data_IF_530812130123
#
_entry.id   IF_530812130123
#
_cell.length_a   1.000
_cell.length_b   1.000
_cell.length_c   1.000
_cell.angle_alpha   90.00
_cell.angle_beta   90.00
_cell.angle_gamma   90.00
#
_symmetry.space_group_name_H-M   'P 1'
#
loop_
_entity.id
_entity.type
_entity.pdbx_description
1 polymer ?
#
# COMPACT_ATOMS: atom_id res chain seq x y z
N UNK A 1 -15.69 6.56 -8.47
CA UNK A 1 -15.05 5.65 -9.67
C UNK A 1 -15.14 4.03 -8.87
N UNK A 2 -15.54 3.22 -9.05
CA UNK A 2 -15.29 1.97 -8.36
C UNK A 2 -14.24 1.55 -7.82
N UNK A 3 -14.28 1.45 -6.75
CA UNK A 3 -12.72 0.53 -6.09
C UNK A 3 -12.54 -0.93 -6.74
N UNK A 4 -12.16 -0.96 -7.81
CA UNK A 4 -11.21 -2.32 -8.16
C UNK A 4 -10.05 -2.67 -7.13
N UNK A 5 -10.88 -3.71 -6.42
CA UNK A 5 -9.85 -4.73 -5.63
C UNK A 5 -8.58 -4.92 -6.54
N UNK A 6 -7.45 -4.25 -6.11
CA UNK A 6 -6.13 -4.34 -6.72
C UNK A 6 -5.30 -4.93 -5.78
N UNK A 7 -4.15 -6.01 -5.90
CA UNK A 7 -3.35 -6.60 -5.15
C UNK A 7 -2.33 -5.59 -5.34
N UNK A 8 -1.51 -5.72 -4.09
CA UNK A 8 -0.37 -4.84 -3.73
C UNK A 8 0.82 -4.56 -5.38
N UNK A 9 0.92 -5.32 -5.91
CA UNK A 9 1.67 -4.98 -7.44
C UNK A 9 0.48 -4.29 -8.53
N UNK A 10 -0.69 -4.38 -8.48
CA UNK A 10 -1.07 -3.68 -9.31
C UNK A 10 -1.53 -2.32 -8.81
N UNK A 11 -1.24 -2.33 -7.67
CA UNK A 11 -1.25 -0.76 -6.81
C UNK A 11 -0.40 -0.32 -7.33
N UNK A 12 1.33 -0.86 -7.05
CA UNK A 12 2.37 -0.28 -7.39
C UNK A 12 2.19 0.89 -9.10
N UNK A 13 1.77 -0.30 -9.86
CA UNK A 13 1.51 0.33 -11.20
C UNK A 13 0.60 1.06 -11.50
N UNK A 14 -0.28 1.40 -10.57
CA UNK A 14 -1.74 1.77 -11.06
C UNK A 14 -1.19 3.22 -10.27
N UNK A 15 -0.20 3.51 -9.40
CA UNK A 15 0.21 4.85 -9.01
C UNK A 15 1.30 5.38 -9.63
N UNK A 16 2.15 4.55 -10.12
CA UNK A 16 2.73 4.49 -11.37
C UNK A 16 2.40 5.35 -12.59
N UNK A 17 1.36 4.69 -13.42
CA UNK A 17 0.51 5.27 -14.26
C UNK A 17 0.09 6.56 -13.78
N UNK A 18 -0.76 6.94 -12.93
CA UNK A 18 -1.30 8.11 -12.32
C UNK A 18 0.04 9.45 -12.23
N UNK A 19 1.43 9.12 -11.44
CA UNK A 19 2.39 9.63 -11.55
C UNK A 19 2.57 10.31 -12.51
N UNK A 20 2.62 9.38 -14.00
CA UNK A 20 3.08 9.38 -15.19
C UNK A 20 2.11 10.42 -16.21
N UNK A 21 0.94 10.29 -15.64
CA UNK A 21 -0.47 11.24 -16.36
C UNK A 21 -1.05 9.96 -17.25
N UNK A 22 -1.30 8.47 -16.85
CA UNK A 22 -1.70 7.55 -17.61
C UNK A 22 -0.69 7.04 -18.29
N UNK A 23 0.55 7.53 -19.16
CA UNK A 23 1.34 6.68 -19.70
C UNK A 23 2.06 5.63 -19.45
N UNK A 24 1.54 4.63 -20.14
CA UNK A 24 2.26 3.28 -19.82
C UNK A 24 3.76 3.28 -20.54
N UNK A 25 4.23 4.10 -21.53
CA UNK A 25 5.36 4.46 -21.97
C UNK A 25 6.23 5.57 -21.06
N UNK A 26 5.63 6.47 -20.26
CA UNK A 26 6.67 7.43 -19.59
C UNK A 26 6.72 6.74 -18.32
N UNK A 27 5.97 5.25 -17.86
CA UNK A 27 6.31 4.45 -16.83
C UNK A 27 7.19 3.46 -16.99
N UNK A 28 8.10 3.15 -18.34
CA UNK A 28 8.63 2.57 -18.35
C UNK A 28 9.92 3.05 -18.92
N UNK A 29 10.39 4.69 -19.51
CA UNK A 29 11.25 5.48 -18.95
C UNK A 29 11.16 6.11 -18.07
N UNK A 30 10.64 6.02 -17.22
CA UNK A 30 10.96 6.85 -16.21
C UNK A 30 12.59 6.47 -15.73
N UNK A 31 13.16 7.72 -15.18
CA UNK A 31 14.38 7.32 -15.24
C UNK A 31 14.77 7.70 -13.39
N UNK A 32 13.94 7.81 -12.68
CA UNK A 32 14.04 7.80 -10.97
C UNK A 32 14.30 6.54 -10.68
N UNK A 33 15.37 6.36 -10.62
CA UNK A 33 15.94 4.87 -9.71
C UNK A 33 15.85 4.98 -8.70
N UNK A 34 15.94 5.76 -7.63
CA UNK A 34 15.84 6.12 -6.31
C UNK A 34 14.45 6.14 -5.96
N UNK A 35 13.62 6.19 -6.49
CA UNK A 35 12.35 6.13 -6.43
C UNK A 35 11.96 4.43 -5.71
N UNK A 36 11.13 4.41 -4.45
CA UNK A 36 10.97 3.14 -4.07
C UNK A 36 10.55 1.98 -4.94
N UNK A 37 9.65 2.42 -5.78
CA UNK A 37 8.62 1.74 -6.74
C UNK A 37 9.33 1.25 -8.06
N UNK A 38 10.29 2.01 -8.12
CA UNK A 38 11.35 1.77 -9.27
C UNK A 38 11.32 0.25 -10.02
N UNK A 39 11.60 -0.39 -9.20
CA UNK A 39 11.84 -1.22 -9.47
C UNK A 39 10.67 -2.64 -10.39
N UNK A 40 9.82 -1.95 -9.23
CA UNK A 40 8.47 -2.93 -9.52
C UNK A 40 7.23 -2.08 -10.17
N UNK A 41 7.69 -1.19 -10.88
CA UNK A 41 6.92 -0.15 -11.65
C UNK A 41 6.24 -0.77 -12.92
N UNK A 42 6.34 -2.22 -13.22
CA UNK A 42 6.00 -3.01 -14.38
C UNK A 42 4.69 -3.38 -14.18
N UNK A 43 4.20 -3.84 -15.28
CA UNK A 43 3.13 -4.61 -15.56
C UNK A 43 2.96 -5.67 -14.57
N UNK A 44 3.57 -6.71 -14.73
CA UNK A 44 4.00 -7.73 -14.27
C UNK A 44 5.21 -7.95 -13.33
N UNK A 45 5.08 -8.45 -12.12
CA UNK A 45 6.28 -9.02 -11.27
C UNK A 45 5.81 -10.46 -10.77
N UNK A 46 7.19 -10.85 -10.35
CA UNK A 46 6.87 -12.09 -10.00
C UNK A 46 7.44 -12.28 -8.51
N UNK A 47 7.82 -11.51 -8.13
CA UNK A 47 7.85 -10.61 -6.71
C UNK A 47 7.14 -11.21 -5.71
N UNK A 48 7.57 -11.37 -4.68
CA UNK A 48 6.16 -11.77 -3.55
C UNK A 48 5.57 -10.37 -2.73
N UNK A 49 4.13 -11.24 -2.67
CA UNK A 49 3.34 -9.91 -1.79
C UNK A 49 4.37 -9.10 -1.07
N UNK A 50 4.65 -9.93 -0.04
CA UNK A 50 5.52 -9.32 0.95
C UNK A 50 6.82 -8.18 0.40
N UNK A 51 7.38 -8.47 -0.86
CA UNK A 51 7.83 -7.23 -1.19
C UNK A 51 7.50 -6.54 -1.34
N UNK A 52 6.18 -6.27 -2.72
CA UNK A 52 5.71 -5.66 -2.54
C UNK A 52 5.10 -4.32 -1.35
N UNK A 53 4.27 -5.18 -0.38
CA UNK A 53 4.12 -4.45 0.88
C UNK A 53 4.86 -3.94 1.45
N UNK A 54 6.29 -4.25 1.64
CA UNK A 54 7.37 -3.30 2.52
C UNK A 54 7.78 -2.00 1.11
N UNK A 55 7.91 -2.05 0.07
CA UNK A 55 8.10 -1.08 -0.64
C UNK A 55 7.45 -0.23 -0.90
N UNK A 56 5.78 -0.24 -0.91
CA UNK A 56 5.06 0.82 -0.61
C UNK A 56 4.81 1.60 0.53
N UNK A 57 5.45 0.86 1.56
CA UNK A 57 5.41 1.07 3.10
C UNK A 57 6.91 2.51 3.08
N UNK A 58 7.92 2.08 2.10
CA UNK A 58 9.11 2.41 1.94
C UNK A 58 8.63 4.03 1.61
N UNK A 59 8.10 3.75 -0.07
CA UNK A 59 7.60 4.91 -0.40
C UNK A 59 6.72 5.35 0.04
N UNK A 60 5.62 5.39 0.66
CA UNK A 60 4.74 6.23 1.33
C UNK A 60 6.14 6.69 2.67
N UNK A 61 6.80 6.45 3.18
CA UNK A 61 7.63 7.08 4.30
C UNK A 61 8.35 8.29 3.47
N UNK A 62 9.08 8.11 2.28
CA UNK A 62 9.66 8.84 1.35
C UNK A 62 8.77 9.87 0.86
N UNK A 63 7.13 9.88 0.79
CA UNK A 63 6.56 10.62 0.35
C UNK A 63 5.62 11.36 1.38
N UNK A 64 5.51 11.46 2.52
CA UNK A 64 4.94 11.97 3.71
C UNK A 64 6.80 12.48 4.54
N UNK A 65 7.29 12.19 4.13
CA UNK A 65 8.92 12.86 4.81
C UNK A 65 8.64 12.58 6.27
N UNK A 66 8.19 11.67 6.45
CA UNK A 66 8.27 11.57 7.80
C UNK A 66 7.98 9.81 8.55
N UNK A 67 7.66 9.87 9.70
CA UNK A 67 7.41 8.96 10.32
C UNK A 67 5.57 7.85 10.05
N UNK A 68 6.04 6.91 11.33
CA UNK A 68 4.52 6.15 11.04
C UNK A 68 3.06 6.92 11.40
N UNK A 69 3.17 8.00 12.02
CA UNK A 69 2.37 9.12 12.27
C UNK A 69 1.83 9.48 10.97
N UNK A 70 2.96 10.33 10.34
CA UNK A 70 2.72 10.82 9.33
C UNK A 70 1.97 10.08 8.16
N UNK A 71 2.50 8.76 7.61
CA UNK A 71 1.66 8.03 6.66
C UNK A 71 -0.13 8.05 7.75
N UNK A 72 -0.14 7.62 8.76
CA UNK A 72 -1.53 7.61 9.06
C UNK A 72 -2.30 8.80 8.84
N UNK A 73 -1.29 9.95 9.01
CA UNK A 73 -2.48 11.56 8.80
C UNK A 73 -2.61 11.64 7.77
N UNK A 74 -1.90 11.05 6.71
CA UNK A 74 -2.14 11.65 4.96
C UNK A 74 -3.36 11.33 4.79
N UNK A 75 -3.52 13.02 4.68
CA UNK A 75 -4.76 13.35 3.82
C UNK A 75 -5.46 12.50 2.70
N UNK A 76 -4.58 12.44 1.68
CA UNK A 76 -5.19 11.48 0.21
C UNK A 76 -5.66 10.52 0.58
N UNK A 77 -7.37 10.34 0.61
CA UNK A 77 -8.08 9.26 0.49
C UNK A 77 -7.87 8.43 -0.58
N UNK A 78 -7.80 8.96 -1.72
CA UNK A 78 -7.92 8.21 -2.61
C UNK A 78 -6.71 7.61 -4.12
N UNK A 79 -5.34 7.85 -2.84
CA UNK A 79 -4.02 7.48 -3.23
C UNK A 79 -4.53 5.79 -3.55
N UNK A 80 -4.17 5.04 -4.24
CA UNK A 80 -4.47 3.72 -4.68
C UNK A 80 -3.27 2.90 -3.96
N UNK A 81 -2.32 3.55 -3.18
CA UNK A 81 -1.63 2.89 -2.19
C UNK A 81 -1.73 2.75 -1.05
N UNK A 82 -2.81 3.81 -0.62
CA UNK A 82 -3.90 4.12 0.50
C UNK A 82 -3.84 2.75 1.54
N UNK A 83 -4.62 1.34 1.17
CA UNK A 83 -5.17 0.03 1.86
C UNK A 83 -3.58 -0.34 2.15
N UNK A 84 -2.25 -0.08 1.56
CA UNK A 84 -1.26 -1.19 1.32
C UNK A 84 0.13 -0.30 2.29
N UNK A 85 -0.41 0.86 2.83
CA UNK A 85 0.56 2.36 3.03
C UNK A 85 1.16 1.91 4.42
N UNK A 86 0.81 0.94 5.00
CA UNK A 86 1.61 0.24 6.45
C UNK A 86 2.27 -0.84 5.82
N UNK A 87 2.44 -1.51 4.75
CA UNK A 87 3.34 -2.27 4.52
C UNK A 87 2.74 -3.82 5.17
N UNK A 88 1.46 -3.69 4.98
CA UNK A 88 0.21 -5.34 5.68
C UNK A 88 -0.78 -4.78 4.69
N UNK A 89 -1.20 -6.12 4.64
CA UNK A 89 -2.32 -6.24 3.47
C UNK A 89 -3.66 -6.14 4.46
N UNK A 90 -4.72 -5.23 4.06
CA UNK A 90 -5.29 -5.11 4.40
C UNK A 90 -6.68 -6.26 5.11
N UNK A 91 -6.51 -7.53 4.84
CA UNK A 91 -7.40 -8.98 5.32
C UNK A 91 -6.45 -9.09 6.50
N UNK A 92 -5.06 -8.74 6.78
CA UNK A 92 -4.08 -9.14 7.85
C UNK A 92 -5.03 -8.21 9.15
N UNK A 93 -5.06 -7.53 8.69
CA UNK A 93 -4.96 -6.08 9.56
C UNK A 93 -6.45 -6.36 10.08
N UNK A 94 -7.57 -6.64 9.29
CA UNK A 94 -9.16 -7.13 9.77
C UNK A 94 -8.88 -8.44 10.89
N UNK A 95 -8.20 -9.69 9.99
CA UNK A 95 -8.00 -10.81 11.14
C UNK A 95 -7.70 -9.94 12.68
N UNK A 96 -6.36 -9.57 12.17
CA UNK A 96 -6.10 -9.74 13.81
C UNK A 96 -6.76 -8.57 14.97
N UNK A 97 -7.85 -7.32 13.92
CA UNK A 97 -8.94 -6.89 14.61
C UNK A 97 -9.94 -7.91 15.31
N UNK A 98 -10.48 -8.78 14.25
CA UNK A 98 -11.50 -9.63 14.78
C UNK A 98 -11.04 -10.26 16.07
N UNK A 99 -10.16 -11.33 16.06
CA UNK A 99 -9.11 -11.91 16.90
C UNK A 99 -9.39 -11.23 18.24
N UNK A 100 -9.01 -9.43 18.11
CA UNK A 100 -8.68 -8.79 19.71
C UNK A 100 -10.32 -8.47 20.36
N UNK A 101 -11.09 -8.68 19.03
CA UNK A 101 -12.45 -8.51 19.67
C UNK A 101 -12.79 -9.69 20.10
N UNK A 102 -12.61 -10.68 19.42
CA UNK A 102 -13.10 -11.75 19.89
C UNK A 102 -12.59 -12.11 21.76
N UNK A 103 -11.22 -12.05 21.32
CA UNK A 103 -10.27 -11.96 23.17
C UNK A 103 -10.67 -11.15 23.85
N UNK A 104 -11.23 -9.72 23.78
CA UNK A 104 -12.10 -9.09 24.68
C UNK A 104 -13.17 -9.66 25.11
N UNK A 105 -14.19 -10.00 24.37
CA UNK A 105 -15.43 -10.73 24.47
C UNK A 105 -15.25 -12.10 25.13
N UNK A 106 -14.05 -12.69 24.97
CA UNK A 106 -14.23 -13.95 26.16
C UNK A 106 -13.18 -13.72 27.53
N UNK A 107 -12.79 -12.40 27.87
CA UNK A 107 -11.84 -12.08 28.95
C UNK A 107 -12.75 -11.17 29.87
N UNK A 108 -14.05 -11.46 29.49
CA UNK A 108 -15.22 -10.50 30.51
C UNK A 108 -16.29 -11.38 30.47
N UNK A 109 -15.78 -12.43 31.47
CA UNK A 109 -16.68 -12.97 32.25
C UNK A 109 -18.04 -12.46 32.73
N UNK A 110 -19.21 -12.43 32.45
CA UNK A 110 -20.15 -12.08 33.39
C UNK A 110 -20.87 -10.27 33.21
N UNK A 111 -20.96 -9.69 32.15
CA UNK A 111 -22.39 -8.82 31.89
C UNK A 111 -23.17 -9.91 31.83
#
# INVERSE_FOLDING_TARGET
MSERKRNPQQSIRAHCLWCMGGSSQLVRECLDESCALYQLRGPKSDEAERVCLRTIRRHCLACTVGDRQAIRACPEKECVLRPYRFGVHPRTIKRRRKRQVEKNHLMLPGM
#
